data_IF_018546675126
#
_entry.id   IF_018546675126
#
_cell.length_a   1.000
_cell.length_b   1.000
_cell.length_c   1.000
_cell.angle_alpha   90.00
_cell.angle_beta   90.00
_cell.angle_gamma   90.00
#
_symmetry.space_group_name_H-M   'P 1'
#
loop_
_entity.id
_entity.type
_entity.pdbx_description
1 polymer ?
#
# COMPACT_ATOMS: atom_id res chain seq x y z
N UNK A 1 -4.27 -10.32 -8.43
CA UNK A 1 -4.73 -9.13 -7.57
C UNK A 1 -4.17 -8.25 -7.33
N UNK A 2 -3.41 -8.61 -5.59
CA UNK A 2 -2.84 -7.53 -4.53
C UNK A 2 -1.60 -6.81 -5.63
N UNK A 3 -0.80 -7.27 -6.47
CA UNK A 3 0.03 -6.09 -7.09
C UNK A 3 -1.07 -4.97 -7.57
N UNK A 4 -1.95 -5.67 -8.62
CA UNK A 4 -2.51 -4.26 -8.94
C UNK A 4 -3.66 -3.30 -8.09
N UNK A 5 -3.92 -3.63 -7.44
CA UNK A 5 -4.20 -2.77 -6.00
C UNK A 5 -3.49 -2.20 -5.26
N UNK A 6 -2.60 -2.59 -4.91
CA UNK A 6 -0.95 -2.04 -4.89
C UNK A 6 -0.72 -0.95 -5.54
N UNK A 7 -0.56 -0.70 -6.47
CA UNK A 7 0.28 -0.22 -7.41
C UNK A 7 -0.18 1.22 -7.52
N UNK A 8 -1.70 1.42 -7.46
CA UNK A 8 -2.25 2.68 -7.86
C UNK A 8 -2.10 3.47 -6.44
N UNK A 9 -2.50 3.22 -5.28
CA UNK A 9 -2.14 3.58 -4.37
C UNK A 9 -0.18 3.93 -4.21
N UNK A 10 0.31 3.08 -4.41
CA UNK A 10 1.61 3.58 -4.33
C UNK A 10 1.89 4.48 -5.24
N UNK A 11 2.04 4.28 -6.29
CA UNK A 11 1.70 5.41 -7.59
C UNK A 11 1.88 7.03 -7.06
N UNK A 12 0.37 6.96 -6.51
CA UNK A 12 -0.64 8.36 -5.98
C UNK A 12 0.14 8.63 -4.99
N UNK A 13 0.65 8.21 -4.00
CA UNK A 13 1.65 9.00 -2.87
C UNK A 13 2.68 9.82 -3.17
N UNK A 14 3.58 8.70 -4.37
CA UNK A 14 4.10 9.56 -4.92
C UNK A 14 3.97 10.63 -5.94
N UNK A 15 3.16 10.96 -6.10
CA UNK A 15 2.66 12.23 -7.26
C UNK A 15 1.93 12.86 -6.56
N UNK A 16 1.31 12.82 -5.27
CA UNK A 16 1.50 13.83 -4.51
C UNK A 16 2.35 14.73 -3.54
N UNK A 17 3.71 13.98 -4.06
CA UNK A 17 4.76 14.55 -3.87
C UNK A 17 5.08 15.09 -4.88
N UNK A 18 5.59 15.19 -6.17
CA UNK A 18 5.13 15.92 -7.49
C UNK A 18 4.66 16.21 -7.86
N UNK A 19 3.07 16.79 -7.27
CA UNK A 19 2.08 17.18 -7.90
C UNK A 19 1.99 18.56 -8.55
N UNK A 20 3.38 19.19 -8.57
CA UNK A 20 3.38 20.52 -9.20
C UNK A 20 4.70 20.00 -10.37
N UNK A 21 5.02 19.59 -10.35
CA UNK A 21 5.72 18.76 -11.64
C UNK A 21 4.70 18.08 -12.85
N UNK A 22 4.17 17.19 -11.94
CA UNK A 22 3.12 16.68 -13.12
C UNK A 22 2.00 17.69 -13.56
N UNK A 23 1.47 18.96 -12.97
CA UNK A 23 0.25 19.62 -12.86
C UNK A 23 1.31 20.34 -13.77
N UNK A 24 2.69 20.78 -13.98
CA UNK A 24 3.72 21.85 -14.84
C UNK A 24 3.41 20.49 -16.42
N UNK A 25 3.48 19.76 -16.24
CA UNK A 25 3.54 18.74 -17.37
C UNK A 25 2.50 18.49 -18.16
N UNK A 26 1.61 18.88 -17.81
CA UNK A 26 0.31 18.57 -18.18
C UNK A 26 -0.41 17.04 -17.80
N UNK A 27 0.10 16.47 -17.01
CA UNK A 27 -0.24 15.22 -16.70
C UNK A 27 -1.02 15.01 -15.92
N UNK A 28 -2.54 14.15 -16.39
CA UNK A 28 -3.66 14.14 -15.60
C UNK A 28 -3.39 12.83 -14.62
N UNK A 29 -2.79 13.47 -13.36
CA UNK A 29 -2.77 12.43 -12.30
C UNK A 29 -3.66 12.47 -11.13
N UNK A 30 -4.23 11.44 -10.70
CA UNK A 30 -5.59 11.96 -9.36
C UNK A 30 -5.20 12.92 -8.82
N UNK A 31 -3.93 13.19 -7.75
CA UNK A 31 -4.10 14.50 -6.94
C UNK A 31 -3.99 15.85 -8.03
N UNK A 32 -3.49 15.83 -8.66
CA UNK A 32 -3.44 16.68 -10.10
C UNK A 32 -5.08 17.22 -10.15
N UNK A 33 -5.97 16.32 -10.60
CA UNK A 33 -7.15 15.96 -11.44
C UNK A 33 -8.36 16.10 -9.96
N UNK A 34 -8.22 15.48 -8.82
CA UNK A 34 -8.98 15.33 -7.92
C UNK A 34 -8.78 16.24 -6.20
N UNK A 35 -7.62 16.42 -6.70
CA UNK A 35 -6.87 17.22 -5.43
C UNK A 35 -6.35 16.04 -4.22
N UNK A 36 -5.26 16.36 -3.30
CA UNK A 36 -4.56 15.60 -2.58
C UNK A 36 -5.39 14.98 -1.46
N UNK A 37 -6.95 15.42 -1.18
CA UNK A 37 -7.94 15.01 -0.02
C UNK A 37 -8.34 13.92 -0.44
N UNK A 38 -8.73 14.16 -2.01
CA UNK A 38 -9.36 12.86 -2.30
C UNK A 38 -8.60 11.57 -2.80
N UNK A 39 -7.26 12.32 -3.27
CA UNK A 39 -6.23 10.91 -3.29
C UNK A 39 -5.87 10.45 -2.33
N UNK A 40 -5.86 11.16 -1.36
CA UNK A 40 -5.79 10.24 0.44
C UNK A 40 -6.34 9.43 0.57
N UNK A 41 -7.80 9.96 0.10
CA UNK A 41 -9.19 8.60 0.16
C UNK A 41 -9.24 7.58 -0.59
N UNK A 42 -9.05 7.91 -1.55
CA UNK A 42 -8.74 6.73 -2.49
C UNK A 42 -7.63 5.77 -2.57
N UNK A 43 -6.46 6.49 -2.23
CA UNK A 43 -5.24 5.97 -1.44
C UNK A 43 -5.83 4.14 -0.12
N UNK A 44 -6.58 5.29 0.77
CA UNK A 44 -7.17 3.91 1.98
C UNK A 44 -8.09 3.28 1.35
N UNK A 45 -8.70 3.86 0.66
CA UNK A 45 -10.07 2.47 0.64
C UNK A 45 -8.92 1.51 -0.37
N UNK A 46 -8.10 1.59 -1.21
CA UNK A 46 -7.13 0.76 -1.91
C UNK A 46 -6.23 -0.32 -1.22
N UNK A 47 -5.81 0.64 0.29
CA UNK A 47 -5.46 0.30 1.03
C UNK A 47 -5.81 -0.45 1.88
N UNK A 48 -6.76 -0.25 2.51
CA UNK A 48 -7.99 -1.59 3.08
C UNK A 48 -8.43 -2.92 2.16
N UNK A 49 -9.02 -2.30 1.11
CA UNK A 49 -8.58 -3.52 0.12
C UNK A 49 -7.88 -4.15 0.27
N UNK A 50 -6.49 -3.89 -0.24
CA UNK A 50 -5.25 -4.71 -0.60
C UNK A 50 -5.38 -5.08 0.98
N UNK A 51 -5.15 -5.14 2.02
CA UNK A 51 -5.15 -5.39 3.33
C UNK A 51 -5.71 -6.67 3.52
N UNK A 52 -7.56 -6.64 3.20
CA UNK A 52 -8.41 -7.70 3.59
C UNK A 52 -7.73 -8.97 2.23
N UNK A 53 -7.93 -8.88 0.78
CA UNK A 53 -7.24 -9.48 -0.07
C UNK A 53 -6.05 -9.94 0.42
N UNK A 54 -4.93 -9.48 1.18
CA UNK A 54 -3.52 -10.35 1.04
C UNK A 54 -3.85 -11.19 2.25
N UNK A 55 -4.60 -11.53 3.40
CA UNK A 55 -5.18 -12.66 3.97
C UNK A 55 -6.06 -13.46 3.67
N UNK A 56 -6.61 -13.71 2.67
CA UNK A 56 -7.63 -14.33 1.73
C UNK A 56 -6.27 -15.80 1.58
N UNK A 57 -5.35 -15.47 1.14
CA UNK A 57 -4.18 -16.93 0.88
C UNK A 57 -4.10 -17.85 2.20
N UNK A 58 -4.33 -16.87 3.75
CA UNK A 58 -4.31 -17.51 5.05
C UNK A 58 -5.16 -18.72 5.27
N UNK A 59 -6.46 -18.30 4.86
CA UNK A 59 -8.09 -19.15 4.87
C UNK A 59 -7.63 -20.48 3.83
N UNK A 60 -6.80 -20.41 2.59
CA UNK A 60 -6.19 -21.77 1.82
C UNK A 60 -5.17 -22.34 2.16
N UNK A 61 -4.78 -22.22 3.75
CA UNK A 61 -3.87 -23.05 4.41
C UNK A 61 -2.18 -22.32 4.32
N UNK A 62 -2.27 -20.82 3.82
CA UNK A 62 -0.99 -20.20 3.85
C UNK A 62 -0.45 -20.19 5.64
N UNK A 63 0.76 -20.54 5.55
CA UNK A 63 1.33 -20.72 6.84
C UNK A 63 1.76 -19.11 7.58
N UNK A 64 2.37 -19.43 8.90
CA UNK A 64 2.60 -18.18 10.29
C UNK A 64 3.68 -17.45 9.50
N UNK A 65 4.01 -16.97 8.85
CA UNK A 65 5.12 -16.21 8.24
C UNK A 65 4.67 -15.65 7.09
N UNK A 66 4.17 -15.71 6.60
CA UNK A 66 3.22 -15.36 5.68
C UNK A 66 2.00 -14.23 6.10
N UNK A 67 1.51 -15.06 7.24
CA UNK A 67 0.23 -14.50 7.76
C UNK A 67 0.67 -13.41 8.70
N UNK A 68 1.96 -13.46 8.82
CA UNK A 68 2.68 -12.30 10.15
C UNK A 68 3.38 -11.07 8.84
N UNK A 69 3.90 -11.21 8.10
CA UNK A 69 4.11 -10.22 6.85
C UNK A 69 3.25 -9.48 6.43
N UNK A 70 2.07 -10.02 5.71
CA UNK A 70 0.46 -10.00 5.36
C UNK A 70 -0.36 -8.37 6.39
N UNK A 71 0.08 -9.35 8.03
CA UNK A 71 -0.89 -8.25 8.75
C UNK A 71 0.20 -6.96 9.43
N UNK A 72 1.24 -7.57 9.35
CA UNK A 72 2.06 -6.53 9.85
C UNK A 72 2.38 -5.36 9.06
N UNK A 73 2.83 -5.67 7.56
CA UNK A 73 2.42 -5.15 6.54
C UNK A 73 1.39 -4.02 6.20
N UNK A 74 0.22 -4.28 6.28
CA UNK A 74 -1.03 -3.84 5.59
C UNK A 74 -1.35 -3.01 7.04
N UNK A 75 -0.95 -3.39 8.17
CA UNK A 75 -1.59 -2.66 9.57
C UNK A 75 -1.17 -1.73 9.26
N UNK A 76 0.76 -1.22 9.03
CA UNK A 76 1.53 -0.17 8.97
C UNK A 76 1.11 0.86 7.87
N UNK A 77 0.64 0.00 6.42
CA UNK A 77 0.10 0.52 5.23
C UNK A 77 -0.89 1.65 5.56
N UNK A 78 -1.92 0.36 6.44
CA UNK A 78 -3.44 1.68 6.48
C UNK A 78 -3.12 2.53 7.38
N UNK A 79 -2.59 2.30 8.33
CA UNK A 79 -2.29 3.64 9.42
C UNK A 79 -1.38 4.68 8.67
N UNK A 80 -0.26 4.45 8.13
CA UNK A 80 0.39 5.30 7.10
C UNK A 80 -0.92 6.26 6.28
N UNK A 81 -1.87 5.51 5.38
CA UNK A 81 -2.92 6.07 4.81
C UNK A 81 -4.11 6.58 6.01
N UNK A 82 -4.20 6.47 6.70
CA UNK A 82 -5.36 7.21 7.75
C UNK A 82 -4.60 8.32 8.24
N UNK A 83 -3.39 8.22 8.26
CA UNK A 83 -2.09 9.81 8.52
C UNK A 83 -2.22 10.49 7.34
N UNK A 84 -2.09 10.02 6.46
CA UNK A 84 -2.56 11.60 5.10
C UNK A 84 -3.89 11.46 4.71
N UNK A 85 -4.70 10.87 5.25
CA UNK A 85 -6.06 10.85 4.96
C UNK A 85 -6.13 12.54 6.23
N UNK A 86 -5.96 12.46 7.99
CA UNK A 86 -5.73 13.37 8.55
C UNK A 86 -5.29 14.60 8.39
N UNK A 87 -3.88 14.39 7.62
CA UNK A 87 -3.19 15.34 7.44
C UNK A 87 -2.53 14.75 5.54
N UNK A 88 -2.26 15.84 4.63
CA UNK A 88 -2.09 15.54 3.22
C UNK A 88 -0.49 16.20 3.33
N UNK A 89 0.49 16.26 4.34
CA UNK A 89 1.90 16.58 4.56
C UNK A 89 2.69 15.69 3.49
N UNK A 90 3.89 16.11 2.80
CA UNK A 90 4.79 15.57 2.01
C UNK A 90 5.14 14.73 2.87
N UNK A 91 5.70 15.26 4.17
CA UNK A 91 6.20 13.86 5.37
C UNK A 91 5.25 12.61 5.22
N UNK A 92 3.81 12.63 5.63
CA UNK A 92 2.72 11.53 5.32
C UNK A 92 2.93 10.68 4.02
N UNK A 93 2.90 11.56 2.96
CA UNK A 93 2.88 10.94 1.58
C UNK A 93 3.97 10.55 1.41
N UNK A 94 5.56 10.49 1.81
CA UNK A 94 6.44 9.89 2.16
C UNK A 94 6.56 8.88 3.19
N UNK A 95 5.82 8.47 3.76
CA UNK A 95 5.78 8.42 4.83
C UNK A 95 5.08 6.66 4.75
N UNK A 96 4.08 7.34 3.90
CA UNK A 96 2.61 6.67 3.19
C UNK A 96 3.35 5.61 1.73
N UNK A 97 4.37 6.19 1.09
CA UNK A 97 4.88 5.45 0.26
C UNK A 97 6.04 4.72 0.34
N UNK A 98 6.90 4.69 1.20
CA UNK A 98 7.34 3.72 2.24
C UNK A 98 6.34 2.47 2.94
N UNK A 99 5.56 2.86 3.78
CA UNK A 99 4.94 1.98 3.86
C UNK A 99 4.15 0.93 3.21
N UNK A 100 3.90 1.83 1.84
CA UNK A 100 3.23 0.65 1.05
C UNK A 100 4.57 0.02 0.37
N UNK A 101 5.95 0.13 0.40
CA UNK A 101 7.16 -0.67 -0.36
C UNK A 101 7.26 -1.98 0.88
N UNK A 102 7.39 -1.62 2.36
CA UNK A 102 7.53 -2.53 3.07
C UNK A 102 6.06 -3.50 3.64
N UNK A 103 4.87 -3.20 2.83
CA UNK A 103 3.54 -3.86 2.47
C UNK A 103 4.55 -4.98 1.78
N UNK A 104 4.97 -4.50 0.43
CA UNK A 104 5.20 -5.26 -0.59
C UNK A 104 6.36 -6.15 0.03
N UNK A 105 7.25 -5.91 0.61
CA UNK A 105 8.35 -6.47 0.76
C UNK A 105 8.05 -7.57 1.58
N UNK A 106 7.51 -7.23 2.93
CA UNK A 106 6.95 -7.87 4.09
C UNK A 106 6.16 -8.98 3.43
N UNK A 107 5.30 -8.86 2.41
CA UNK A 107 4.36 -9.81 1.71
C UNK A 107 5.19 -10.79 1.07
N UNK A 108 5.71 -10.25 0.38
CA UNK A 108 6.81 -11.68 -0.54
C UNK A 108 7.71 -12.05 0.21
N UNK A 109 8.36 -11.37 1.13
CA UNK A 109 9.24 -11.97 1.82
C UNK A 109 8.99 -13.56 3.02
N UNK A 110 7.83 -12.98 3.20
CA UNK A 110 6.72 -14.18 4.01
C UNK A 110 6.51 -15.10 3.38
N UNK A 111 5.91 -14.81 2.34
CA UNK A 111 5.81 -15.99 1.12
C UNK A 111 6.81 -16.78 0.93
N UNK A 112 8.01 -16.42 0.68
CA UNK A 112 9.84 -16.93 0.04
C UNK A 112 10.08 -17.76 1.62
N UNK A 113 10.08 -16.75 3.07
CA UNK A 113 10.37 -17.46 3.70
C UNK A 113 9.48 -18.59 4.28
N UNK A 114 8.12 -18.73 3.90
CA UNK A 114 7.24 -20.07 4.14
C UNK A 114 8.04 -20.86 2.94
N UNK A 115 7.72 -20.92 1.84
CA UNK A 115 8.43 -21.88 0.91
C UNK A 115 9.93 -22.14 0.93
N UNK A 116 10.55 -21.74 1.37
CA UNK A 116 12.03 -21.90 1.89
C UNK A 116 12.23 -23.17 3.28
N UNK A 117 10.61 -22.86 4.27
CA UNK A 117 10.78 -23.97 5.33
C UNK A 117 9.53 -24.93 5.18
N UNK A 118 9.34 -25.08 4.10
CA UNK A 118 8.51 -26.21 3.91
C UNK A 118 7.49 -26.51 4.24
N UNK A 119 7.19 -25.65 5.26
CA UNK A 119 5.44 -25.89 5.35
C UNK A 119 4.61 -25.55 4.72
N UNK A 120 4.65 -26.79 4.05
CA UNK A 120 3.36 -26.90 3.56
C UNK A 120 2.57 -27.77 4.11
N UNK A 121 1.39 -27.13 5.13
CA UNK A 121 0.33 -27.50 5.57
C UNK A 121 -1.02 -27.76 4.51
#
# INVERSE_FOLDING_TARGET
AVLFLWTPPHFWSLAMLAREDYAKANVPMLPVIAGDRVCAWVILAHTLSLTVLSLVPVYFGMGWFYLAGAAIGGSVFCLASIRLVISQSRANALKNFFASLLHLVALVGGLFLERMIGTVG
#
